data_IF_361414449406
#
_entry.id   IF_361414449406
#
_cell.length_a   1.000
_cell.length_b   1.000
_cell.length_c   1.000
_cell.angle_alpha   90.00
_cell.angle_beta   90.00
_cell.angle_gamma   90.00
#
_symmetry.space_group_name_H-M   'P 1'
#
loop_
_entity.id
_entity.type
_entity.pdbx_description
1 polymer ?
#
# COMPACT_ATOMS: atom_id res chain seq x y z
N UNK A 1 -41.04 7.62 1.04
CA UNK A 1 -41.04 6.82 0.33
C UNK A 1 -40.02 6.40 -0.89
N UNK A 2 -38.80 6.09 -0.65
CA UNK A 2 -38.08 6.50 -1.66
C UNK A 2 -38.17 5.22 -2.72
N UNK A 3 -38.17 6.02 -4.07
CA UNK A 3 -38.26 5.51 -5.41
C UNK A 3 -37.19 4.49 -5.61
N UNK A 4 -37.46 2.73 -6.03
CA UNK A 4 -36.48 1.66 -6.16
C UNK A 4 -36.63 1.78 -7.69
N UNK A 5 -37.02 3.06 -8.90
CA UNK A 5 -37.02 2.59 -9.82
C UNK A 5 -35.97 2.51 -10.90
N UNK A 6 -35.28 3.32 -10.47
CA UNK A 6 -33.69 3.52 -11.20
C UNK A 6 -32.38 2.70 -10.93
N UNK A 7 -32.55 1.51 -11.49
CA UNK A 7 -31.27 0.56 -11.76
C UNK A 7 -29.90 1.32 -11.71
N UNK A 8 -28.88 1.38 -11.06
CA UNK A 8 -27.65 1.69 -10.75
C UNK A 8 -26.84 1.05 -11.95
N UNK A 9 -26.38 1.91 -12.92
CA UNK A 9 -25.77 1.18 -13.87
C UNK A 9 -24.49 0.73 -13.18
N UNK A 10 -24.10 -0.30 -12.82
CA UNK A 10 -22.17 -0.57 -12.86
C UNK A 10 -22.80 -2.38 -12.85
N UNK A 11 -23.22 -3.50 -13.61
CA UNK A 11 -22.98 -4.46 -13.55
C UNK A 11 -22.53 -4.85 -14.76
N UNK A 12 -21.82 -4.40 -15.23
CA UNK A 12 -20.92 -5.41 -16.35
C UNK A 12 -19.79 -5.98 -16.19
N UNK A 13 -19.24 -6.21 -14.89
CA UNK A 13 -17.96 -6.84 -14.82
C UNK A 13 -17.97 -7.91 -13.87
N UNK A 14 -18.72 -8.79 -13.65
CA UNK A 14 -19.34 -10.21 -12.96
C UNK A 14 -19.17 -11.20 -13.36
N UNK A 15 -17.72 -11.60 -14.68
CA UNK A 15 -17.29 -12.40 -15.30
C UNK A 15 -16.03 -12.80 -15.66
N UNK A 16 -15.09 -12.30 -14.43
CA UNK A 16 -14.02 -12.43 -14.37
C UNK A 16 -12.96 -13.13 -12.78
N UNK A 17 -13.02 -13.93 -12.21
CA UNK A 17 -13.84 -14.53 -11.07
C UNK A 17 -13.10 -15.22 -10.32
N UNK A 18 -11.58 -14.97 -10.64
CA UNK A 18 -10.43 -15.38 -9.70
C UNK A 18 -9.67 -14.57 -8.80
N UNK A 19 -9.56 -13.72 -9.90
CA UNK A 19 -8.27 -12.51 -10.13
C UNK A 19 -8.72 -10.92 -9.08
N UNK A 20 -10.02 -11.12 -9.36
CA UNK A 20 -10.84 -9.98 -9.22
C UNK A 20 -11.33 -9.70 -7.77
N UNK A 21 -11.48 -11.04 -7.08
CA UNK A 21 -12.20 -11.53 -6.11
C UNK A 21 -11.97 -10.63 -4.83
N UNK A 22 -10.19 -10.72 -4.77
CA UNK A 22 -9.17 -10.33 -3.44
C UNK A 22 -9.09 -8.65 -3.74
N UNK A 23 -8.87 -8.00 -4.44
CA UNK A 23 -8.74 -6.80 -5.29
C UNK A 23 -10.11 -6.26 -4.46
N UNK A 24 -11.41 -6.23 -5.10
CA UNK A 24 -12.64 -5.95 -4.52
C UNK A 24 -12.63 -5.47 -3.16
N UNK A 25 -12.44 -6.26 -2.45
CA UNK A 25 -12.76 -6.12 -0.70
C UNK A 25 -11.99 -4.72 -0.35
N UNK A 26 -10.53 -4.39 -0.42
CA UNK A 26 -9.95 -3.74 0.15
C UNK A 26 -10.59 -1.92 -0.86
N UNK A 27 -11.46 -1.78 -1.57
CA UNK A 27 -11.77 -0.74 -2.50
C UNK A 27 -13.21 -0.84 -1.93
N UNK A 28 -13.83 -1.99 -2.01
CA UNK A 28 -15.13 -1.70 -1.18
C UNK A 28 -14.84 -0.55 0.55
N UNK A 29 -14.08 -1.33 0.69
CA UNK A 29 -14.10 -0.51 2.16
C UNK A 29 -14.05 0.64 2.32
N UNK A 30 -12.70 0.86 1.89
CA UNK A 30 -12.31 2.53 1.13
C UNK A 30 -14.11 3.41 0.46
N UNK A 31 -14.76 2.67 -0.14
CA UNK A 31 -15.84 3.15 -0.57
C UNK A 31 -16.89 3.44 0.44
N UNK A 32 -17.26 2.17 1.29
CA UNK A 32 -18.22 2.75 2.24
C UNK A 32 -17.92 3.00 3.57
N UNK A 33 -16.61 3.69 3.68
CA UNK A 33 -16.12 4.74 4.33
C UNK A 33 -16.55 6.01 4.20
N UNK A 34 -16.07 6.27 2.26
CA UNK A 34 -16.50 7.45 1.99
C UNK A 34 -18.07 7.77 2.25
N UNK A 35 -19.06 6.64 1.68
CA UNK A 35 -20.25 7.06 2.11
C UNK A 35 -20.78 7.71 3.78
N UNK A 36 -20.16 7.09 4.49
CA UNK A 36 -20.48 7.03 5.75
C UNK A 36 -19.80 8.30 6.47
N UNK A 37 -18.60 8.81 5.77
CA UNK A 37 -18.34 9.95 5.95
C UNK A 37 -19.21 11.26 5.66
N UNK A 38 -20.32 10.71 4.42
CA UNK A 38 -21.31 11.80 3.79
C UNK A 38 -22.56 11.47 5.15
N UNK A 39 -22.82 10.27 5.28
CA UNK A 39 -24.19 10.41 5.69
C UNK A 39 -23.97 10.78 7.74
N UNK A 40 -22.35 10.82 8.38
CA UNK A 40 -22.26 10.78 9.43
C UNK A 40 -21.66 12.72 9.45
N UNK A 41 -21.26 13.18 9.02
CA UNK A 41 -21.26 14.80 8.49
C UNK A 41 -21.96 15.28 9.38
N UNK A 42 -23.55 15.22 9.32
CA UNK A 42 -24.44 16.36 10.00
C UNK A 42 -24.48 15.62 11.57
N UNK A 43 -23.88 14.87 12.16
CA UNK A 43 -23.80 14.52 13.35
C UNK A 43 -22.23 14.60 13.89
N UNK A 44 -21.54 15.47 13.01
CA UNK A 44 -20.06 15.96 13.36
C UNK A 44 -19.38 15.12 13.28
N UNK A 45 -19.58 13.44 13.07
CA UNK A 45 -18.58 12.42 12.92
C UNK A 45 -17.63 12.24 11.93
N UNK A 46 -16.40 12.17 11.86
CA UNK A 46 -15.50 12.61 10.82
C UNK A 46 -15.09 10.54 10.29
N UNK A 47 -15.14 10.46 9.36
CA UNK A 47 -14.87 8.51 8.80
C UNK A 47 -13.51 8.82 8.06
N UNK A 48 -12.00 8.36 8.20
CA UNK A 48 -11.39 7.58 7.38
C UNK A 48 -11.16 6.37 6.78
N UNK A 49 -10.32 6.63 5.36
CA UNK A 49 -9.68 5.15 5.55
C UNK A 49 -8.56 5.18 5.31
N UNK A 50 -7.60 4.77 6.52
CA UNK A 50 -6.22 4.43 7.23
C UNK A 50 -5.61 3.29 5.96
N UNK A 51 -4.52 3.99 5.26
CA UNK A 51 -3.90 3.09 4.57
C UNK A 51 -2.26 2.98 4.94
N UNK A 52 -1.92 2.16 5.83
CA UNK A 52 -0.55 2.00 5.83
C UNK A 52 0.19 1.38 4.56
N UNK A 53 1.83 1.67 4.81
CA UNK A 53 2.64 1.05 4.14
C UNK A 53 2.59 -0.94 4.24
N UNK A 54 4.02 -1.39 3.77
CA UNK A 54 4.32 -2.34 4.69
C UNK A 54 4.18 -2.54 6.11
N UNK A 55 3.72 -4.01 6.40
CA UNK A 55 3.89 -3.39 8.55
C UNK A 55 4.77 -4.13 8.94
N UNK A 56 5.55 -4.60 10.03
CA UNK A 56 6.20 -5.47 10.27
C UNK A 56 5.27 -6.00 11.77
N UNK A 57 4.49 -7.32 10.96
CA UNK A 57 3.85 -8.27 11.89
C UNK A 57 4.41 -9.66 11.74
N UNK A 58 4.10 -10.53 12.88
CA UNK A 58 4.66 -11.53 13.05
C UNK A 58 4.30 -12.53 11.35
N UNK A 59 2.88 -12.33 10.99
CA UNK A 59 3.01 -12.94 9.60
C UNK A 59 3.44 -12.24 8.30
N UNK A 60 3.43 -11.11 8.30
CA UNK A 60 4.78 -10.57 7.89
C UNK A 60 6.10 -11.19 7.33
N UNK A 61 6.45 -11.38 8.80
CA UNK A 61 7.87 -12.16 8.89
C UNK A 61 7.66 -13.60 8.67
N UNK A 62 6.31 -14.44 8.78
CA UNK A 62 5.70 -15.72 8.34
C UNK A 62 6.07 -15.91 7.28
N UNK A 63 5.41 -15.01 6.75
CA UNK A 63 5.38 -15.43 4.64
C UNK A 63 6.47 -15.07 4.08
N UNK A 64 7.54 -13.92 4.47
CA UNK A 64 8.81 -13.63 3.94
C UNK A 64 9.77 -14.71 4.22
N UNK A 65 9.42 -15.33 5.34
CA UNK A 65 10.17 -16.72 5.93
C UNK A 65 9.60 -18.14 4.87
N UNK A 66 8.48 -17.75 4.52
CA UNK A 66 8.10 -19.10 3.66
C UNK A 66 8.58 -19.07 2.12
N UNK A 67 8.26 -17.80 1.94
CA UNK A 67 8.94 -17.13 0.49
C UNK A 67 10.18 -18.10 0.81
N UNK A 68 11.22 -17.20 1.07
CA UNK A 68 12.31 -18.21 0.86
C UNK A 68 12.52 -19.34 1.15
N UNK A 69 11.80 -20.11 2.22
CA UNK A 69 11.77 -21.79 1.92
C UNK A 69 11.07 -21.96 1.00
N UNK A 70 10.35 -21.76 0.09
CA UNK A 70 9.26 -22.37 -0.88
C UNK A 70 10.24 -21.92 -2.01
N UNK A 71 11.17 -21.02 -2.30
CA UNK A 71 11.97 -20.80 -3.28
C UNK A 71 13.54 -21.67 -3.16
N UNK A 72 13.93 -21.95 -2.53
CA UNK A 72 15.01 -22.97 -1.76
C UNK A 72 14.54 -24.13 -1.90
N UNK A 73 13.31 -24.32 -2.01
CA UNK A 73 12.76 -25.68 -2.74
C UNK A 73 12.65 -26.00 -4.13
N UNK A 74 12.39 -24.70 -4.58
CA UNK A 74 11.99 -24.95 -6.23
C UNK A 74 13.78 -24.67 -6.84
N UNK A 75 14.89 -24.52 -6.13
CA UNK A 75 16.12 -24.44 -7.00
C UNK A 75 16.45 -25.87 -6.48
N UNK A 76 15.76 -26.73 -5.72
CA UNK A 76 16.67 -28.04 -4.94
C UNK A 76 15.24 -29.34 -6.25
N UNK A 77 14.34 -28.80 -6.98
CA UNK A 77 14.30 -29.73 -8.16
C UNK A 77 14.96 -29.39 -9.30
N UNK A 78 16.15 -28.73 -9.33
CA UNK A 78 17.11 -28.34 -10.35
C UNK A 78 18.20 -28.86 -10.06
N UNK A 79 18.48 -30.27 -9.68
CA UNK A 79 19.91 -30.46 -9.51
C UNK A 79 20.24 -31.82 -10.15
N UNK A 80 20.62 -32.05 -11.65
CA UNK A 80 21.18 -32.66 -12.00
C UNK A 80 21.76 -32.34 -13.13
N UNK A 81 23.30 -31.87 -12.79
CA UNK A 81 23.85 -31.57 -13.67
C UNK A 81 23.86 -30.07 -14.66
N UNK A 82 25.07 -29.41 -13.94
CA UNK A 82 25.91 -28.54 -14.92
C UNK A 82 24.75 -26.87 -14.74
N UNK A 83 25.19 -25.89 -13.60
CA UNK A 83 26.12 -24.57 -14.47
C UNK A 83 26.20 -23.93 -12.65
N UNK A 84 27.66 -24.62 -12.58
CA UNK A 84 28.86 -23.52 -11.87
C UNK A 84 28.59 -21.95 -13.17
N UNK A 85 28.50 -21.01 -12.34
CA UNK A 85 29.32 -19.41 -13.29
C UNK A 85 27.88 -19.19 -13.64
N UNK A 86 27.46 -18.08 -13.41
CA UNK A 86 26.59 -16.81 -13.83
C UNK A 86 25.82 -15.86 -12.84
N UNK A 87 27.03 -14.76 -12.65
CA UNK A 87 26.79 -13.83 -12.24
C UNK A 87 25.52 -12.91 -12.95
N UNK A 88 23.87 -13.43 -12.63
CA UNK A 88 23.45 -12.32 -12.40
C UNK A 88 22.12 -12.94 -11.42
N UNK A 89 21.76 -12.30 -10.28
CA UNK A 89 20.54 -12.75 -9.54
C UNK A 89 19.45 -13.10 -10.75
N UNK A 90 18.45 -14.48 -10.80
CA UNK A 90 17.79 -14.71 -11.44
C UNK A 90 16.67 -13.39 -11.44
N UNK A 91 15.52 -13.15 -12.01
CA UNK A 91 14.59 -12.55 -11.82
C UNK A 91 13.52 -12.56 -10.22
N UNK A 92 13.89 -14.19 -9.68
CA UNK A 92 13.30 -14.31 -8.51
C UNK A 92 14.38 -13.91 -7.56
N UNK A 93 15.61 -14.12 -7.49
CA UNK A 93 16.47 -13.22 -6.72
C UNK A 93 16.69 -12.21 -6.40
N UNK A 94 16.44 -11.68 -7.70
CA UNK A 94 16.51 -9.95 -6.96
C UNK A 94 15.13 -9.27 -6.54
N UNK A 95 13.34 -10.26 -6.37
CA UNK A 95 12.63 -9.72 -6.17
C UNK A 95 12.85 -10.60 -4.38
N UNK A 96 13.30 -11.57 -4.11
CA UNK A 96 13.98 -11.92 -2.75
C UNK A 96 14.26 -10.85 -2.39
N UNK A 97 15.09 -10.52 -3.08
CA UNK A 97 16.10 -9.36 -1.99
C UNK A 97 15.87 -7.73 -2.00
N UNK A 98 14.54 -7.67 -2.86
CA UNK A 98 13.56 -6.48 -2.43
C UNK A 98 12.62 -6.72 -1.48
N UNK A 99 12.54 -7.86 -1.74
CA UNK A 99 11.53 -7.91 0.30
C UNK A 99 11.94 -7.74 1.25
N UNK A 100 13.10 -8.43 1.49
CA UNK A 100 13.85 -8.21 3.39
C UNK A 100 14.77 -6.55 2.97
N UNK A 101 15.33 -5.92 1.81
CA UNK A 101 15.46 -4.52 1.95
C UNK A 101 14.04 -4.11 2.64
N UNK A 102 13.23 -4.25 1.88
CA UNK A 102 11.50 -3.94 2.06
C UNK A 102 10.66 -3.97 2.90
N UNK A 103 11.34 -4.83 3.56
CA UNK A 103 10.41 -5.13 5.12
C UNK A 103 11.53 -4.75 6.43
N UNK A 104 13.14 -4.46 6.27
CA UNK A 104 13.68 -3.38 7.30
C UNK A 104 13.55 -2.43 7.42
N UNK A 105 12.69 -1.71 6.27
CA UNK A 105 12.17 -0.36 5.87
C UNK A 105 10.75 -0.47 6.48
N UNK A 106 10.24 -1.26 6.65
CA UNK A 106 8.75 -1.14 6.99
C UNK A 106 8.25 -0.64 8.07
N UNK A 107 6.85 -0.26 7.82
CA UNK A 107 6.15 0.04 9.08
C UNK A 107 6.05 -0.58 10.51
N UNK A 108 6.51 -0.08 11.51
CA UNK A 108 6.50 -0.85 13.02
C UNK A 108 4.52 -0.42 12.75
N UNK A 109 4.14 -1.48 13.96
CA UNK A 109 2.65 -1.50 14.55
C UNK A 109 2.28 0.14 15.19
N UNK A 110 3.52 0.58 15.87
CA UNK A 110 3.48 1.80 16.75
C UNK A 110 3.23 3.17 15.54
N UNK A 111 3.80 3.09 14.70
CA UNK A 111 4.23 4.40 13.31
C UNK A 111 2.79 4.22 13.31
N UNK A 112 1.95 3.33 12.93
CA UNK A 112 0.21 2.91 12.08
C UNK A 112 -0.14 3.72 13.62
N UNK A 113 -0.23 3.34 15.23
CA UNK A 113 -0.86 3.39 15.79
C UNK A 113 -0.59 5.25 16.27
N UNK A 114 0.78 6.06 15.79
CA UNK A 114 0.71 6.95 16.20
C UNK A 114 -0.21 8.02 14.99
N UNK A 115 -0.41 6.99 13.67
CA UNK A 115 -1.36 8.13 12.73
C UNK A 115 -2.30 8.06 13.38
N UNK A 116 -3.11 6.99 14.32
CA UNK A 116 -4.67 7.28 14.59
C UNK A 116 -4.47 8.33 15.51
N UNK A 117 -3.65 8.47 16.52
CA UNK A 117 -3.35 8.98 17.57
C UNK A 117 -3.26 10.75 16.82
N UNK A 118 -2.97 10.99 16.02
CA UNK A 118 -2.55 11.82 15.46
C UNK A 118 -3.90 12.79 14.97
N UNK A 119 -4.49 11.63 13.95
CA UNK A 119 -6.09 11.95 13.51
C UNK A 119 -6.70 12.19 14.66
N UNK A 120 -7.32 11.51 15.69
CA UNK A 120 -7.93 11.62 16.90
C UNK A 120 -7.99 12.98 17.42
N UNK A 121 -6.35 13.80 17.48
CA UNK A 121 -6.29 15.17 18.21
C UNK A 121 -6.17 16.37 17.48
N UNK A 122 -6.53 15.90 15.84
CA UNK A 122 -6.66 17.02 15.07
C UNK A 122 -7.79 17.48 14.84
N UNK A 123 -7.77 18.95 15.10
CA UNK A 123 -9.40 20.15 15.10
C UNK A 123 -9.92 20.12 13.61
N UNK A 124 -9.06 19.75 12.42
CA UNK A 124 -9.42 20.11 11.36
C UNK A 124 -9.88 18.61 10.58
N UNK A 125 -9.92 17.49 11.42
CA UNK A 125 -10.14 15.88 10.79
C UNK A 125 -11.39 16.00 9.82
N UNK A 126 -12.28 16.91 10.06
CA UNK A 126 -13.84 17.08 9.19
C UNK A 126 -13.39 17.23 7.30
N UNK A 127 -11.74 18.25 7.32
CA UNK A 127 -11.17 18.20 5.73
C UNK A 127 -11.03 16.52 5.53
N UNK A 128 -10.63 15.92 6.35
CA UNK A 128 -9.82 14.84 5.90
C UNK A 128 -11.25 13.67 5.76
N UNK A 129 -12.03 13.77 6.21
CA UNK A 129 -13.34 13.01 6.24
C UNK A 129 -13.50 12.56 4.76
N UNK A 130 -14.19 11.06 4.52
CA UNK A 130 -14.30 10.58 3.26
C UNK A 130 -12.85 10.02 2.20
N UNK A 131 -11.63 10.62 3.09
CA UNK A 131 -10.66 10.32 2.48
C UNK A 131 -10.01 9.25 2.43
N UNK A 132 -8.91 8.76 1.39
CA UNK A 132 -8.10 7.39 2.09
C UNK A 132 -6.95 8.02 2.16
N UNK A 133 -6.24 7.87 3.43
CA UNK A 133 -5.08 8.30 4.24
C UNK A 133 -3.56 7.62 4.17
N UNK A 134 -2.61 7.63 3.51
CA UNK A 134 -1.34 6.86 3.61
C UNK A 134 -0.44 7.74 5.27
N UNK A 135 -0.25 6.81 5.64
CA UNK A 135 0.79 6.20 6.70
C UNK A 135 1.54 7.31 7.14
N UNK A 136 2.31 7.38 6.06
CA UNK A 136 3.99 8.30 6.19
C UNK A 136 3.67 9.72 5.35
N UNK A 137 2.17 10.03 4.86
CA UNK A 137 1.60 11.20 4.67
C UNK A 137 1.39 11.60 6.17
N UNK A 138 0.62 11.50 6.68
CA UNK A 138 0.19 11.88 7.86
C UNK A 138 1.72 11.84 9.14
N UNK A 139 2.40 11.13 8.84
CA UNK A 139 3.80 11.25 9.63
C UNK A 139 4.90 12.63 8.82
N UNK A 140 4.45 13.21 7.72
CA UNK A 140 5.07 13.95 7.23
C UNK A 140 4.06 15.44 8.03
N UNK A 141 2.62 15.47 7.91
CA UNK A 141 1.94 16.20 8.38
C UNK A 141 1.93 16.86 9.42
N UNK A 142 1.45 15.59 10.28
CA UNK A 142 1.91 15.84 11.72
C UNK A 142 3.45 15.91 12.59
N UNK A 143 4.33 15.18 11.95
CA UNK A 143 5.62 15.34 12.22
C UNK A 143 6.36 14.34 13.16
N UNK A 144 5.54 13.32 13.26
CA UNK A 144 5.65 11.95 13.97
C UNK A 144 6.96 11.03 13.24
N UNK A 145 7.42 9.99 14.03
CA UNK A 145 8.15 9.29 12.98
C UNK A 145 8.23 7.88 13.75
N UNK A 146 8.91 6.81 13.12
CA UNK A 146 8.51 5.66 13.19
C UNK A 146 9.58 5.23 15.01
N UNK A 147 9.59 4.38 15.52
CA UNK A 147 10.13 3.69 16.70
C UNK A 147 11.59 3.80 16.60
N UNK A 148 12.52 3.49 15.08
CA UNK A 148 13.82 3.81 14.74
C UNK A 148 14.14 5.29 14.35
N UNK A 149 13.05 6.59 15.11
CA UNK A 149 13.37 7.85 14.95
C UNK A 149 13.52 8.25 13.40
N UNK A 150 13.55 7.22 12.28
CA UNK A 150 13.85 8.02 10.68
C UNK A 150 11.74 7.70 10.44
N UNK A 151 11.48 7.73 9.17
CA UNK A 151 10.21 7.61 8.49
C UNK A 151 10.71 6.71 7.24
N UNK A 152 9.58 5.60 7.86
CA UNK A 152 9.59 4.59 6.58
C UNK A 152 9.50 4.96 5.03
N UNK A 153 9.32 3.25 4.27
CA UNK A 153 9.38 3.76 3.04
C UNK A 153 8.41 4.58 2.68
N UNK A 154 8.40 5.29 2.01
CA UNK A 154 7.43 6.61 0.90
C UNK A 154 6.92 5.42 -0.07
N UNK A 155 5.55 5.12 -0.47
CA UNK A 155 5.33 4.12 -1.38
C UNK A 155 4.88 4.83 -2.55
N UNK A 156 4.99 6.32 -2.58
CA UNK A 156 4.75 7.47 -3.61
C UNK A 156 5.76 8.32 -4.19
N UNK A 157 6.87 7.70 -3.92
CA UNK A 157 7.95 8.42 -4.23
C UNK A 157 8.41 7.62 -5.51
N UNK A 158 9.11 8.46 -6.31
CA UNK A 158 9.18 7.95 -7.90
C UNK A 158 10.31 6.91 -7.71
N UNK A 159 11.52 7.28 -6.56
CA UNK A 159 12.14 6.21 -6.72
C UNK A 159 11.93 5.25 -5.91
N UNK A 160 11.11 4.86 -5.46
CA UNK A 160 10.77 3.78 -4.87
C UNK A 160 9.62 2.66 -5.84
N UNK A 161 8.80 3.96 -6.51
CA UNK A 161 8.20 2.97 -7.93
C UNK A 161 8.99 2.26 -8.64
N UNK A 162 9.98 3.04 -9.15
CA UNK A 162 11.17 2.38 -10.24
C UNK A 162 11.80 1.13 -9.22
N UNK A 163 12.26 1.35 -8.37
CA UNK A 163 12.92 0.26 -7.59
C UNK A 163 11.63 -1.43 -7.67
N UNK A 164 10.47 -0.82 -7.57
CA UNK A 164 9.25 -1.70 -7.72
C UNK A 164 9.04 -2.14 -8.74
N UNK A 165 9.25 -1.47 -9.89
CA UNK A 165 8.77 -2.26 -10.92
C UNK A 165 10.25 -2.53 -12.12
N UNK A 166 11.83 -2.48 -10.96
CA UNK A 166 13.07 -3.61 -11.45
C UNK A 166 13.82 -2.11 -12.29
N UNK A 167 13.38 -0.91 -12.19
CA UNK A 167 13.93 -0.03 -13.14
C UNK A 167 15.19 0.82 -11.85
N UNK A 168 15.91 -0.32 -11.17
CA UNK A 168 17.03 0.29 -10.36
C UNK A 168 18.07 1.28 -10.22
N UNK A 169 18.46 1.49 -11.47
CA UNK A 169 19.21 2.17 -12.48
C UNK A 169 18.91 3.46 -12.43
N UNK A 170 17.84 3.81 -12.68
CA UNK A 170 16.69 4.92 -12.78
C UNK A 170 16.57 5.81 -11.41
N UNK A 171 16.28 5.06 -10.44
CA UNK A 171 15.82 5.02 -9.27
C UNK A 171 16.76 5.39 -8.56
N UNK A 172 18.07 5.23 -8.63
CA UNK A 172 19.39 6.09 -7.83
C UNK A 172 19.42 7.28 -8.58
N UNK A 173 19.24 7.63 -9.40
CA UNK A 173 19.27 9.01 -9.91
C UNK A 173 18.32 9.69 -9.77
N UNK A 174 16.81 9.31 -9.79
CA UNK A 174 15.84 9.97 -9.53
C UNK A 174 15.52 10.60 -7.85
N UNK A 175 15.26 11.57 -7.89
CA UNK A 175 15.84 12.71 -6.93
C UNK A 175 14.62 12.09 -5.19
N UNK A 176 15.17 12.56 -4.14
CA UNK A 176 14.00 11.80 -3.40
C UNK A 176 12.79 12.71 -2.85
N UNK A 177 12.91 13.74 -3.31
CA UNK A 177 11.70 14.46 -3.29
C UNK A 177 10.54 14.57 -4.07
N UNK A 178 11.14 13.57 -5.39
CA UNK A 178 10.11 13.23 -6.63
C UNK A 178 8.97 12.25 -5.94
N UNK A 179 7.86 12.80 -6.04
CA UNK A 179 6.57 12.13 -5.23
C UNK A 179 5.13 12.05 -6.37
N UNK A 180 4.91 10.74 -6.78
CA UNK A 180 3.59 10.53 -7.60
C UNK A 180 2.32 11.37 -7.00
N UNK A 181 1.65 12.01 -7.08
CA UNK A 181 0.72 12.71 -7.11
C UNK A 181 -0.29 11.70 -6.68
N UNK A 182 -1.21 12.12 -5.63
CA UNK A 182 -2.64 11.43 -4.91
C UNK A 182 -3.45 10.81 -6.50
N UNK A 183 -3.57 12.05 -7.54
CA UNK A 183 -4.55 11.28 -8.84
C UNK A 183 -3.43 10.78 -10.02
N UNK A 184 -2.19 10.74 -9.44
CA UNK A 184 -1.32 9.97 -10.66
C UNK A 184 -1.37 8.10 -9.93
N UNK A 185 -1.19 7.75 -8.08
CA UNK A 185 -1.40 6.72 -7.58
C UNK A 185 -3.22 5.99 -7.99
N UNK A 186 -4.21 6.83 -8.67
CA UNK A 186 -5.65 6.63 -9.10
C UNK A 186 -5.45 5.72 -10.22
N UNK A 187 -4.47 6.07 -10.88
CA UNK A 187 -3.94 5.04 -12.44
C UNK A 187 -3.63 3.89 -12.01
N UNK A 188 -2.60 3.51 -10.77
CA UNK A 188 -1.98 2.45 -10.58
C UNK A 188 -3.24 1.21 -9.86
N UNK A 189 -3.90 2.21 -8.85
CA UNK A 189 -4.92 1.38 -7.89
C UNK A 189 -6.42 1.22 -8.39
N UNK A 190 -6.99 2.58 -8.47
CA UNK A 190 -8.22 3.13 -8.37
C UNK A 190 -8.89 3.68 -6.89
N UNK A 191 -7.99 3.67 -6.25
CA UNK A 191 -8.30 3.57 -4.61
C UNK A 191 -7.95 5.17 -4.16
N UNK A 192 -7.09 6.05 -4.89
CA UNK A 192 -7.37 7.68 -4.57
C UNK A 192 -8.40 8.52 -5.52
N UNK A 193 -8.83 9.10 -4.76
CA UNK A 193 -10.35 10.06 -5.72
C UNK A 193 -9.26 10.87 -6.79
N UNK A 194 -9.55 11.07 -8.16
CA UNK A 194 -8.94 12.02 -8.69
C UNK A 194 -9.70 13.66 -8.98
N UNK A 195 -10.34 13.87 -7.76
CA UNK A 195 -10.75 14.69 -7.64
C UNK A 195 -10.79 15.18 -6.21
N UNK A 196 -9.29 16.17 -5.48
CA UNK A 196 -9.23 16.68 -4.37
C UNK A 196 -9.95 17.79 -4.12
#
# INVERSE_FOLDING_TARGET
MMDTSKPMKCMKCWKSHKSCEKRNLILQIDRISADMATELQPYGVSVVSLWPGMVRTELSEILINWKKWSSNRRCIELNSSSIAKRKQPTLALCVYYQLDKTFEQSESAEFVGKAVVALAGDKNIKEKSGKVLMTYDLANEYGFKDIDGGLPIDIRRVSTALEYFGFNQIATIVPTFLRIPLWGMHFASYKFPYKI
#
